data_IF_334867127224
#
_entry.id   IF_334867127224
#
_cell.length_a   1.000
_cell.length_b   1.000
_cell.length_c   1.000
_cell.angle_alpha   90.00
_cell.angle_beta   90.00
_cell.angle_gamma   90.00
#
_symmetry.space_group_name_H-M   'P 1'
#
loop_
_entity.id
_entity.type
_entity.pdbx_description
1 polymer ?
#
# COMPACT_ATOMS: atom_id res chain seq x y z
N UNK A 1 -19.38 -7.39 -27.95
CA UNK A 1 -20.26 -7.56 -27.33
C UNK A 1 -21.34 -7.90 -26.67
N UNK A 2 -21.42 -9.38 -26.54
CA UNK A 2 -21.74 -9.79 -25.15
C UNK A 2 -21.14 -9.51 -24.07
N UNK A 3 -20.07 -9.44 -23.47
CA UNK A 3 -19.62 -8.82 -22.30
C UNK A 3 -19.74 -7.81 -22.50
N UNK A 4 -19.59 -6.38 -23.18
CA UNK A 4 -20.35 -5.39 -22.83
C UNK A 4 -21.30 -4.99 -22.21
N UNK A 5 -22.75 -5.69 -23.37
CA UNK A 5 -24.09 -6.08 -22.96
C UNK A 5 -24.13 -6.24 -21.42
N UNK A 6 -23.11 -7.71 -20.79
CA UNK A 6 -23.03 -8.08 -19.03
C UNK A 6 -22.74 -6.94 -18.58
N UNK A 7 -21.70 -6.41 -18.30
CA UNK A 7 -21.39 -4.93 -17.83
C UNK A 7 -22.16 -3.93 -17.85
N UNK A 8 -22.80 -3.57 -18.88
CA UNK A 8 -23.80 -2.39 -18.94
C UNK A 8 -25.26 -2.76 -18.12
N UNK A 9 -25.44 -4.34 -18.55
CA UNK A 9 -26.75 -4.32 -17.47
C UNK A 9 -26.42 -4.46 -16.50
N UNK A 10 -25.21 -5.37 -15.47
CA UNK A 10 -24.91 -5.36 -13.89
C UNK A 10 -24.75 -3.88 -13.53
N UNK A 11 -24.81 -2.54 -14.38
CA UNK A 11 -24.08 -1.71 -14.26
C UNK A 11 -25.79 -0.67 -14.04
N UNK A 12 -26.68 -0.66 -14.84
CA UNK A 12 -27.95 -0.16 -15.19
C UNK A 12 -29.06 -0.44 -13.98
N UNK A 13 -28.95 -2.03 -14.37
CA UNK A 13 -30.29 -2.81 -14.14
C UNK A 13 -30.58 -3.25 -12.54
N UNK A 14 -30.90 -2.50 -11.42
CA UNK A 14 -30.85 -2.67 -10.03
C UNK A 14 -31.83 -3.99 -9.78
N UNK A 15 -32.57 -4.46 -10.98
CA UNK A 15 -33.41 -5.62 -10.02
C UNK A 15 -32.72 -6.70 -10.24
N UNK A 16 -31.83 -7.49 -11.50
CA UNK A 16 -30.96 -8.42 -11.45
C UNK A 16 -29.27 -8.36 -11.43
N UNK A 17 -29.01 -6.95 -10.75
CA UNK A 17 -27.80 -6.78 -10.70
C UNK A 17 -27.01 -7.63 -9.82
N UNK A 18 -27.51 -8.00 -9.16
CA UNK A 18 -27.01 -8.61 -7.62
C UNK A 18 -26.12 -10.27 -7.71
N UNK A 19 -27.24 -10.53 -8.45
CA UNK A 19 -26.72 -11.75 -8.79
C UNK A 19 -25.55 -11.87 -10.28
N UNK A 20 -25.76 -10.92 -11.30
CA UNK A 20 -24.73 -10.79 -12.34
C UNK A 20 -23.81 -10.22 -11.66
N UNK A 21 -23.57 -9.52 -11.00
CA UNK A 21 -22.38 -8.59 -10.37
C UNK A 21 -21.52 -9.51 -9.57
N UNK A 22 -22.14 -10.25 -8.60
CA UNK A 22 -21.37 -11.32 -8.24
C UNK A 22 -20.87 -12.60 -8.75
N UNK A 23 -21.44 -12.78 -10.31
CA UNK A 23 -21.11 -13.81 -11.20
C UNK A 23 -19.76 -13.22 -11.83
N UNK A 24 -20.10 -11.81 -12.10
CA UNK A 24 -18.77 -10.82 -12.85
C UNK A 24 -17.88 -10.86 -11.99
N UNK A 25 -17.35 -10.94 -10.73
CA UNK A 25 -17.05 -10.67 -9.88
C UNK A 25 -16.16 -11.71 -9.63
N UNK A 26 -16.76 -13.08 -9.51
CA UNK A 26 -16.10 -14.52 -9.19
C UNK A 26 -15.65 -14.91 -10.67
N UNK A 27 -16.08 -14.41 -12.34
CA UNK A 27 -15.14 -14.16 -13.45
C UNK A 27 -14.45 -13.63 -13.23
N UNK A 28 -14.06 -12.28 -12.46
CA UNK A 28 -12.72 -11.63 -12.73
C UNK A 28 -11.81 -12.06 -11.73
N UNK A 29 -12.10 -12.87 -10.50
CA UNK A 29 -11.30 -13.38 -9.73
C UNK A 29 -10.53 -14.37 -10.19
N UNK A 30 -11.36 -15.33 -11.01
CA UNK A 30 -11.23 -16.55 -11.49
C UNK A 30 -10.17 -15.88 -12.38
N UNK A 31 -10.60 -15.24 -13.72
CA UNK A 31 -9.57 -14.53 -14.38
C UNK A 31 -7.87 -14.01 -13.54
N UNK A 32 -8.15 -13.26 -12.42
CA UNK A 32 -6.61 -12.85 -12.15
C UNK A 32 -5.97 -13.75 -11.33
N UNK A 33 -6.53 -14.89 -10.98
CA UNK A 33 -5.81 -15.93 -10.35
C UNK A 33 -4.91 -16.47 -11.66
N UNK A 34 -5.61 -16.92 -12.67
CA UNK A 34 -4.99 -17.70 -14.41
C UNK A 34 -3.67 -16.28 -14.28
N UNK A 35 -4.21 -15.10 -14.14
CA UNK A 35 -3.31 -14.20 -14.62
C UNK A 35 -2.06 -14.14 -14.09
N UNK A 36 -2.29 -14.33 -12.48
CA UNK A 36 -0.89 -14.77 -11.56
C UNK A 36 -0.07 -15.63 -12.01
N UNK A 37 -0.69 -16.76 -12.63
CA UNK A 37 -0.02 -17.86 -12.84
C UNK A 37 0.75 -18.57 -14.29
N UNK A 38 -0.33 -17.21 -15.33
CA UNK A 38 -0.05 -17.39 -16.62
C UNK A 38 -0.46 -16.20 -17.07
N UNK A 39 0.16 -14.92 -16.81
CA UNK A 39 0.77 -13.93 -17.77
C UNK A 39 0.09 -13.39 -18.98
N UNK A 40 0.23 -14.51 -19.71
CA UNK A 40 0.33 -14.46 -21.33
C UNK A 40 -1.53 -15.06 -22.13
N UNK A 41 -2.21 -15.49 -20.62
CA UNK A 41 -3.25 -16.22 -21.41
C UNK A 41 -4.41 -15.27 -21.50
N UNK A 42 -3.89 -13.84 -20.95
CA UNK A 42 -5.31 -12.81 -21.51
C UNK A 42 -4.74 -11.86 -21.22
N UNK A 43 -4.40 -10.30 -22.28
CA UNK A 43 -4.35 -9.36 -22.48
C UNK A 43 -5.47 -8.02 -21.62
N UNK A 44 -6.42 -8.67 -21.27
CA UNK A 44 -7.53 -7.86 -20.94
C UNK A 44 -8.07 -6.52 -22.04
N UNK A 45 -7.94 -6.91 -23.46
CA UNK A 45 -8.21 -6.35 -24.57
C UNK A 45 -10.02 -6.27 -24.56
N UNK A 46 -10.79 -7.20 -23.85
CA UNK A 46 -12.16 -7.00 -23.23
C UNK A 46 -12.58 -5.83 -22.21
N UNK A 47 -11.32 -4.95 -21.87
CA UNK A 47 -11.92 -3.70 -21.16
C UNK A 47 -12.06 -2.73 -22.24
N UNK A 48 -11.22 -2.68 -23.09
CA UNK A 48 -11.42 -1.44 -24.18
C UNK A 48 -12.59 -1.65 -25.00
N UNK A 49 -13.23 -2.86 -25.06
CA UNK A 49 -14.55 -2.98 -25.56
C UNK A 49 -15.64 -2.90 -24.98
N UNK A 50 -15.42 -2.77 -23.63
CA UNK A 50 -16.20 -2.53 -22.40
C UNK A 50 -16.55 -0.78 -22.30
N UNK A 51 -15.47 -0.40 -22.46
CA UNK A 51 -15.37 0.73 -22.15
C UNK A 51 -15.14 2.04 -23.40
N UNK A 52 -15.47 1.36 -24.68
CA UNK A 52 -15.59 2.14 -25.71
C UNK A 52 -17.02 3.00 -25.96
N UNK A 53 -16.85 3.94 -26.20
CA UNK A 53 -18.20 4.96 -25.95
C UNK A 53 -19.19 4.74 -24.47
N UNK A 54 -18.62 4.64 -23.39
CA UNK A 54 -19.31 4.57 -22.41
C UNK A 54 -19.04 5.78 -21.41
N UNK A 55 -20.25 6.36 -20.96
CA UNK A 55 -20.20 7.29 -20.47
C UNK A 55 -18.83 7.28 -18.92
N UNK A 56 -18.75 8.53 -18.61
CA UNK A 56 -17.58 8.28 -17.56
C UNK A 56 -17.59 8.00 -16.01
N UNK A 57 -19.09 7.84 -15.23
CA UNK A 57 -19.53 7.50 -14.45
C UNK A 57 -19.63 5.71 -14.19
N UNK A 58 -19.43 5.63 -15.46
CA UNK A 58 -19.66 3.77 -16.16
C UNK A 58 -17.94 3.20 -16.03
N UNK A 59 -17.16 4.32 -16.45
CA UNK A 59 -16.24 3.38 -16.39
C UNK A 59 -14.88 3.77 -15.01
N UNK A 60 -15.41 4.67 -14.52
CA UNK A 60 -15.06 4.83 -12.78
C UNK A 60 -15.58 3.62 -11.93
N UNK A 61 -16.95 3.51 -12.26
CA UNK A 61 -17.47 1.97 -11.85
C UNK A 61 -17.03 0.78 -12.32
N UNK A 62 -16.48 1.02 -13.14
CA UNK A 62 -15.61 -0.48 -13.88
C UNK A 62 -14.42 -0.57 -12.96
N UNK A 63 -13.95 0.69 -12.88
CA UNK A 63 -12.00 0.61 -12.35
C UNK A 63 -12.32 0.01 -11.07
N UNK A 64 -13.69 0.66 -10.05
CA UNK A 64 -13.93 0.31 -8.50
C UNK A 64 -14.26 -1.06 -8.44
N UNK A 65 -14.63 -1.75 -9.77
CA UNK A 65 -15.04 -3.17 -9.49
C UNK A 65 -13.80 -3.99 -9.59
N UNK A 66 -13.03 -3.49 -10.40
CA UNK A 66 -11.70 -4.38 -10.98
C UNK A 66 -10.52 -3.93 -9.50
N UNK A 67 -10.33 -2.58 -8.86
CA UNK A 67 -9.82 -2.54 -7.75
C UNK A 67 -10.52 -3.62 -6.60
N UNK A 68 -11.92 -3.79 -6.38
CA UNK A 68 -12.41 -4.61 -5.28
C UNK A 68 -11.96 -5.90 -5.88
N UNK A 69 -11.85 -6.64 -6.79
CA UNK A 69 -11.96 -7.81 -6.84
C UNK A 69 -10.36 -8.43 -7.11
N UNK A 70 -9.40 -6.81 -7.02
CA UNK A 70 -8.26 -7.23 -6.72
C UNK A 70 -7.67 -7.41 -5.98
N UNK A 71 -7.81 -6.51 -4.79
CA UNK A 71 -7.95 -6.80 -3.31
C UNK A 71 -8.27 -7.79 -2.78
N UNK A 72 -9.33 -8.80 -3.42
CA UNK A 72 -10.06 -10.01 -2.71
C UNK A 72 -9.40 -11.34 -2.69
N UNK A 73 -8.12 -11.04 -3.92
CA UNK A 73 -7.50 -11.81 -4.32
C UNK A 73 -6.59 -12.79 -2.98
N UNK A 74 -5.91 -11.67 -2.24
CA UNK A 74 -5.46 -12.16 -1.04
C UNK A 74 -5.87 -11.44 0.11
N UNK A 75 -6.06 -12.28 1.30
CA UNK A 75 -6.07 -11.97 3.30
C UNK A 75 -4.70 -12.08 3.87
N UNK A 76 -4.24 -10.84 4.61
CA UNK A 76 -2.92 -11.12 5.48
C UNK A 76 -3.64 -10.24 6.69
N UNK A 77 -3.09 -10.07 7.48
CA UNK A 77 -2.90 -9.54 8.94
C UNK A 77 -1.97 -8.81 8.52
N UNK A 78 -1.82 -7.34 9.14
CA UNK A 78 -1.52 -6.25 9.57
C UNK A 78 0.25 -6.55 9.84
N UNK A 79 0.36 -7.65 10.29
CA UNK A 79 2.06 -8.42 10.87
C UNK A 79 2.44 -9.05 9.87
N UNK A 80 1.77 -9.28 9.41
CA UNK A 80 2.30 -9.93 7.71
C UNK A 80 2.23 -9.46 6.49
N UNK A 81 2.09 -8.45 6.45
CA UNK A 81 2.00 -7.63 5.67
C UNK A 81 3.16 -6.41 5.89
N UNK A 82 4.02 -6.01 7.17
CA UNK A 82 5.26 -5.49 7.39
C UNK A 82 6.05 -6.44 7.35
N UNK A 83 5.92 -8.21 7.56
CA UNK A 83 7.05 -8.68 7.35
C UNK A 83 7.58 -9.24 5.38
N UNK A 84 6.05 -9.00 4.85
CA UNK A 84 6.07 -9.54 3.49
C UNK A 84 6.53 -8.23 2.45
N UNK A 85 6.41 -7.46 3.48
CA UNK A 85 6.24 -5.96 2.33
C UNK A 85 7.22 -6.08 1.39
N UNK A 86 8.49 -5.84 1.22
CA UNK A 86 9.34 -6.10 0.28
C UNK A 86 9.07 -7.01 -1.02
N UNK A 87 9.05 -8.61 -0.23
CA UNK A 87 8.43 -10.00 -1.19
C UNK A 87 7.21 -9.47 -1.80
N UNK A 88 6.05 -8.52 -0.99
CA UNK A 88 5.08 -8.21 -2.39
C UNK A 88 5.20 -7.50 -2.94
N UNK A 89 6.02 -6.46 -2.86
CA UNK A 89 6.28 -5.21 -3.74
C UNK A 89 7.25 -5.33 -5.20
N UNK A 90 8.19 -6.39 -4.81
CA UNK A 90 8.96 -7.08 -6.05
C UNK A 90 7.60 -7.83 -7.04
N UNK A 91 7.27 -8.72 -6.41
CA UNK A 91 5.86 -9.49 -6.66
C UNK A 91 5.17 -8.83 -7.71
N UNK A 92 4.80 -7.58 -7.14
CA UNK A 92 3.92 -6.80 -8.06
C UNK A 92 4.39 -6.19 -9.28
N UNK A 93 6.05 -5.84 -9.34
CA UNK A 93 6.90 -5.61 -9.86
C UNK A 93 7.27 -6.29 -11.19
N UNK A 94 7.58 -7.68 -11.03
CA UNK A 94 8.36 -8.48 -11.75
C UNK A 94 7.40 -9.85 -11.93
N UNK A 95 6.20 -10.00 -11.46
CA UNK A 95 5.23 -11.44 -11.66
C UNK A 95 3.64 -10.50 -11.80
N UNK A 96 3.21 -10.28 -11.14
CA UNK A 96 1.87 -9.74 -11.44
C UNK A 96 1.73 -8.91 -12.01
N UNK A 97 1.73 -9.07 -13.27
CA UNK A 97 2.21 -8.04 -15.02
C UNK A 97 0.42 -7.35 -14.90
N UNK A 98 -0.67 -8.13 -14.48
CA UNK A 98 -2.24 -7.51 -15.27
C UNK A 98 -2.52 -6.45 -14.28
N UNK A 99 -1.80 -5.55 -13.09
CA UNK A 99 -2.24 -4.82 -12.58
C UNK A 99 -1.46 -4.02 -13.38
N UNK A 100 -0.06 -3.26 -14.08
CA UNK A 100 0.13 -2.48 -15.12
C UNK A 100 -0.93 -2.30 -16.11
N UNK A 101 -1.49 -3.56 -16.59
CA UNK A 101 -2.49 -4.00 -17.87
C UNK A 101 -3.98 -3.10 -17.58
N UNK A 102 -4.01 -3.12 -16.00
CA UNK A 102 -5.30 -2.66 -15.92
C UNK A 102 -5.63 -0.95 -15.62
N UNK A 103 -3.71 -0.35 -15.20
CA UNK A 103 -3.65 1.29 -14.91
C UNK A 103 -3.77 1.64 -16.31
N UNK A 104 -2.93 1.08 -17.78
CA UNK A 104 -3.06 1.26 -19.03
C UNK A 104 -4.39 1.68 -19.84
N UNK A 105 -5.17 0.43 -18.95
CA UNK A 105 -6.80 0.42 -19.77
C UNK A 105 -7.51 1.09 -18.70
N UNK A 106 -7.72 0.99 -17.93
CA UNK A 106 -8.69 1.59 -16.67
C UNK A 106 -8.42 2.89 -16.13
N UNK A 107 -7.40 2.53 -14.72
CA UNK A 107 -7.03 3.91 -14.50
C UNK A 107 -6.45 4.99 -14.63
N UNK A 108 -5.70 5.13 -15.93
CA UNK A 108 -4.68 6.17 -16.07
C UNK A 108 -5.44 7.54 -16.65
N UNK A 109 -6.94 7.31 -16.62
CA UNK A 109 -7.63 8.16 -17.25
C UNK A 109 -8.76 8.98 -15.68
N UNK A 110 -8.57 8.01 -14.53
CA UNK A 110 -9.14 7.95 -13.81
C UNK A 110 -8.16 7.98 -11.87
N UNK A 111 -6.93 8.45 -12.37
CA UNK A 111 -6.29 8.28 -11.32
C UNK A 111 -6.46 8.60 -10.02
N UNK A 112 -7.12 9.59 -10.02
CA UNK A 112 -7.49 10.63 -8.38
C UNK A 112 -8.49 9.63 -8.12
N UNK A 113 -9.75 9.32 -9.11
CA UNK A 113 -10.94 8.48 -8.50
C UNK A 113 -10.53 7.48 -7.98
N UNK A 114 -9.11 6.29 -8.81
CA UNK A 114 -8.86 4.99 -8.63
C UNK A 114 -8.50 4.96 -7.10
N UNK A 115 -7.36 5.97 -6.66
CA UNK A 115 -6.66 5.69 -5.73
C UNK A 115 -7.22 6.48 -4.46
N UNK A 116 -8.31 7.09 -4.55
CA UNK A 116 -9.26 7.65 -3.55
C UNK A 116 -10.33 6.42 -2.95
N UNK A 117 -10.45 6.07 -3.98
CA UNK A 117 -11.38 4.39 -3.50
C UNK A 117 -10.48 3.62 -2.96
N UNK A 118 -9.09 3.38 -3.83
CA UNK A 118 -8.45 2.44 -2.91
C UNK A 118 -8.51 2.69 -1.58
N UNK A 119 -8.03 3.82 -1.09
CA UNK A 119 -7.73 4.83 0.38
C UNK A 119 -8.69 4.29 1.08
N UNK A 120 -10.27 4.68 0.43
CA UNK A 120 -11.71 4.42 0.85
C UNK A 120 -11.48 3.31 1.74
N UNK A 121 -10.97 2.10 1.04
CA UNK A 121 -11.61 0.99 0.92
C UNK A 121 -10.28 0.32 2.31
N UNK A 122 -9.36 0.73 1.91
CA UNK A 122 -7.88 -0.01 3.08
C UNK A 122 -8.15 0.74 4.11
N UNK A 123 -9.17 2.01 4.62
CA UNK A 123 -9.49 2.67 5.92
C UNK A 123 -10.58 2.16 6.39
N UNK A 124 -11.47 1.54 5.73
CA UNK A 124 -12.51 0.00 6.37
C UNK A 124 -11.60 -0.16 7.43
N UNK A 125 -12.71 -0.50 8.69
CA UNK A 125 -12.32 -1.69 9.49
C UNK A 125 -12.47 -3.27 9.60
N UNK A 126 -11.28 -3.46 9.96
CA UNK A 126 -10.50 -4.99 9.68
C UNK A 126 -9.98 -5.27 8.37
N UNK A 127 -9.92 -4.42 7.82
CA UNK A 127 -8.73 -4.18 6.45
C UNK A 127 -7.80 -5.79 6.65
N UNK A 128 -7.96 -6.18 5.25
CA UNK A 128 -6.78 -7.62 5.23
C UNK A 128 -6.02 -7.75 4.06
N UNK A 129 -6.97 -6.99 3.01
CA UNK A 129 -6.65 -7.05 1.70
C UNK A 129 -4.88 -6.56 1.13
N UNK A 130 -4.11 -6.66 2.03
CA UNK A 130 -2.80 -5.83 1.60
C UNK A 130 -1.71 -6.15 0.93
N UNK A 131 -1.61 -7.23 0.63
CA UNK A 131 -0.94 -7.81 -0.97
C UNK A 131 -1.13 -6.89 -2.39
N UNK A 132 -2.49 -6.69 -2.36
CA UNK A 132 -3.05 -6.33 -3.37
C UNK A 132 -3.02 -4.68 -3.69
N UNK A 133 -3.37 -4.13 -1.97
CA UNK A 133 -3.14 -2.85 -2.07
C UNK A 133 -2.21 -2.06 -2.37
N UNK A 134 -0.92 -2.92 -1.89
CA UNK A 134 0.21 -2.56 -1.95
C UNK A 134 0.59 -2.82 -3.61
N UNK A 135 0.39 -3.45 -3.97
CA UNK A 135 1.07 -3.75 -5.70
C UNK A 135 0.06 -2.64 -6.33
N UNK A 136 -1.63 -2.20 -6.07
CA UNK A 136 -2.53 -1.25 -6.95
C UNK A 136 -1.99 -0.03 -6.37
N UNK A 137 -1.56 -0.03 -5.11
CA UNK A 137 -0.78 1.84 -5.09
C UNK A 137 0.31 1.95 -5.50
N UNK A 138 1.27 0.45 -5.53
CA UNK A 138 2.63 1.19 -5.85
C UNK A 138 2.40 0.98 -7.40
N UNK A 139 1.58 0.36 -8.41
CA UNK A 139 1.31 0.47 -9.72
C UNK A 139 0.92 1.79 -10.24
N UNK A 140 -0.24 2.28 -9.31
CA UNK A 140 -0.83 3.44 -9.79
C UNK A 140 0.32 5.07 -9.26
N UNK A 141 0.90 4.73 -8.35
CA UNK A 141 2.17 5.96 -7.93
C UNK A 141 3.26 5.94 -8.94
N UNK A 142 3.54 4.30 -9.15
CA UNK A 142 4.68 4.71 -10.25
C UNK A 142 4.37 5.07 -11.87
N UNK A 143 2.85 5.61 -12.38
CA UNK A 143 2.81 5.98 -13.35
C UNK A 143 1.94 7.26 -13.56
N UNK A 144 1.19 7.52 -12.40
CA UNK A 144 0.50 8.74 -12.73
C UNK A 144 1.34 10.00 -12.61
N UNK A 145 0.41 10.92 -13.14
CA UNK A 145 0.69 12.24 -13.65
C UNK A 145 1.12 12.93 -11.93
N UNK A 146 1.62 14.19 -12.44
CA UNK A 146 2.37 14.94 -11.27
C UNK A 146 1.21 15.42 -10.53
N UNK A 147 -0.11 15.63 -11.27
CA UNK A 147 -0.77 16.55 -10.32
C UNK A 147 -1.74 14.95 -9.19
N UNK A 148 -1.81 13.91 -9.66
CA UNK A 148 -2.20 12.55 -9.08
C UNK A 148 -1.45 12.55 -8.08
N UNK A 149 0.11 12.47 -8.42
CA UNK A 149 0.76 12.09 -7.33
C UNK A 149 1.18 13.49 -6.67
N UNK A 150 0.74 14.39 -6.80
CA UNK A 150 0.32 15.52 -5.28
C UNK A 150 -0.85 15.14 -5.06
N UNK A 151 -1.68 14.97 -5.29
CA UNK A 151 -3.20 14.22 -4.50
C UNK A 151 -2.64 13.22 -3.29
N UNK A 152 -1.68 11.79 -3.63
CA UNK A 152 -1.69 11.15 -2.71
C UNK A 152 -0.50 11.67 -1.80
N UNK A 153 0.33 12.67 -1.89
CA UNK A 153 1.63 13.30 -0.93
C UNK A 153 0.50 14.21 -0.30
N UNK A 154 -0.86 14.59 -0.84
CA UNK A 154 -1.69 15.70 0.60
C UNK A 154 -2.25 14.84 1.16
N UNK A 155 -2.56 13.87 0.67
CA UNK A 155 -3.55 12.39 1.29
C UNK A 155 -2.61 11.88 2.47
N UNK A 156 -1.80 11.89 2.45
CA UNK A 156 -0.70 11.20 3.58
C UNK A 156 -0.41 12.04 4.67
N UNK A 157 -0.25 13.33 3.97
CA UNK A 157 0.20 14.45 4.87
C UNK A 157 -1.08 14.96 5.56
N UNK A 158 -2.50 15.14 5.14
CA UNK A 158 -3.85 14.83 5.73
C UNK A 158 -3.80 13.75 6.85
N UNK A 159 -3.53 12.74 6.46
CA UNK A 159 -4.34 11.39 7.26
C UNK A 159 -3.05 11.57 8.15
N UNK A 160 -1.38 11.84 8.39
CA UNK A 160 -0.83 11.89 9.18
C UNK A 160 -1.31 13.46 10.29
N UNK A 161 -2.00 14.37 10.27
CA UNK A 161 -2.70 15.55 10.53
C UNK A 161 -4.14 14.83 11.58
N UNK A 162 -4.62 13.89 11.28
CA UNK A 162 -5.58 13.11 11.26
C UNK A 162 -5.32 12.34 12.56
N UNK A 163 -4.54 11.09 12.26
CA UNK A 163 -3.70 10.47 13.68
C UNK A 163 -2.83 11.37 14.36
N UNK A 164 -2.61 12.53 14.50
CA UNK A 164 -2.22 13.25 15.58
C UNK A 164 -3.01 14.07 16.20
N UNK A 165 -4.00 14.23 16.02
CA UNK A 165 -5.56 14.55 16.16
C UNK A 165 -5.89 13.50 16.95
N UNK A 166 -6.57 12.31 16.16
CA UNK A 166 -7.07 11.36 16.73
C UNK A 166 -6.29 9.91 17.07
N UNK A 167 -5.12 9.75 17.84
CA UNK A 167 -4.18 8.69 17.60
C UNK A 167 -5.37 7.37 17.86
N UNK A 168 -5.21 6.33 16.86
CA UNK A 168 -4.94 4.90 16.78
C UNK A 168 -3.81 4.27 16.06
N UNK A 169 -3.17 2.84 16.54
CA UNK A 169 -2.12 2.51 16.38
C UNK A 169 -2.13 1.79 15.07
N UNK A 170 -3.57 1.61 14.69
CA UNK A 170 -4.11 1.21 13.63
C UNK A 170 -3.75 1.79 12.39
N UNK A 171 -4.37 3.11 12.39
CA UNK A 171 -4.25 4.27 11.14
C UNK A 171 -2.53 4.62 11.33
N UNK A 172 -2.01 4.92 12.07
CA UNK A 172 -0.02 4.48 11.75
C UNK A 172 0.26 3.71 11.16
N UNK A 173 0.12 2.21 11.47
CA UNK A 173 0.29 1.01 10.85
C UNK A 173 0.04 1.06 9.56
N UNK A 174 -1.37 1.75 9.10
CA UNK A 174 -1.54 1.88 8.01
C UNK A 174 -0.77 3.03 7.04
N UNK A 175 -0.86 4.00 7.51
CA UNK A 175 0.32 5.23 7.08
C UNK A 175 1.43 4.90 6.77
N UNK A 176 2.06 3.94 7.72
CA UNK A 176 3.66 3.54 7.29
C UNK A 176 3.71 2.61 5.80
N UNK A 177 2.71 1.57 6.05
CA UNK A 177 2.76 0.82 4.72
C UNK A 177 2.29 1.39 3.69
N UNK A 178 1.52 2.18 3.73
CA UNK A 178 0.71 2.87 2.20
C UNK A 178 1.83 3.80 2.08
N UNK A 179 2.62 4.37 2.96
CA UNK A 179 3.71 5.80 1.94
C UNK A 179 4.60 4.84 1.31
N UNK A 180 5.03 3.39 2.09
CA UNK A 180 5.92 2.71 1.76
C UNK A 180 5.87 2.36 0.02
N UNK A 181 4.51 1.56 -0.04
CA UNK A 181 3.96 1.35 -1.27
C UNK A 181 4.12 2.10 -2.34
N UNK A 182 3.53 3.21 -1.99
CA UNK A 182 3.41 4.56 -2.90
C UNK A 182 4.75 5.45 -3.33
N UNK A 183 5.90 4.83 -2.41
CA UNK A 183 7.37 5.37 -2.48
C UNK A 183 8.38 4.51 -3.51
N UNK A 184 8.21 3.07 -3.25
CA UNK A 184 8.19 2.04 -3.91
C UNK A 184 7.88 2.35 -5.79
N UNK A 185 8.24 3.12 -6.17
CA UNK A 185 7.96 3.26 -7.54
C UNK A 185 9.05 2.67 -8.62
N UNK A 186 10.14 2.24 -8.24
CA UNK A 186 11.19 1.64 -8.73
C UNK A 186 11.70 0.40 -9.00
N UNK A 187 12.20 -0.33 -9.82
CA UNK A 187 12.46 -1.38 -9.62
C UNK A 187 13.93 -1.73 -8.84
N UNK A 188 14.38 -0.42 -8.44
CA UNK A 188 15.70 -0.55 -7.06
C UNK A 188 15.14 -0.36 -5.86
N UNK A 189 15.50 -1.29 -5.42
CA UNK A 189 15.06 -1.08 -3.63
C UNK A 189 15.78 -0.20 -3.43
N UNK A 190 17.17 0.10 -3.35
CA UNK A 190 17.74 1.33 -2.64
C UNK A 190 17.36 2.64 -3.32
N UNK A 191 16.95 3.04 -3.88
CA UNK A 191 15.93 4.13 -4.77
C UNK A 191 14.58 4.42 -3.78
N UNK A 192 13.97 3.35 -3.86
CA UNK A 192 12.66 3.14 -3.15
C UNK A 192 12.77 3.54 -1.46
N UNK A 193 13.73 2.81 -0.60
CA UNK A 193 14.43 3.12 0.60
C UNK A 193 14.56 4.41 0.69
N UNK A 194 14.79 5.00 -0.11
CA UNK A 194 15.50 6.38 -0.36
C UNK A 194 14.79 7.49 -0.40
N UNK A 195 13.28 7.01 -1.61
CA UNK A 195 11.97 7.68 -1.25
C UNK A 195 11.21 8.04 -0.52
N UNK A 196 11.36 6.39 0.30
CA UNK A 196 10.59 6.59 1.84
C UNK A 196 11.18 7.12 2.89
N UNK A 197 12.76 7.23 2.89
CA UNK A 197 13.49 8.18 3.99
C UNK A 197 13.69 9.59 3.55
N UNK A 198 13.03 9.49 2.52
CA UNK A 198 13.03 11.23 2.48
C UNK A 198 11.44 11.58 2.72
N UNK A 199 10.22 11.29 2.70
CA UNK A 199 9.00 11.46 3.20
C UNK A 199 9.42 11.37 4.82
N UNK A 200 10.19 10.21 4.98
CA UNK A 200 10.11 10.03 6.52
C UNK A 200 10.78 11.57 7.38
N UNK A 201 11.45 12.09 6.75
CA UNK A 201 12.95 13.45 6.85
C UNK A 201 11.50 14.28 6.97
N UNK A 202 10.96 14.36 5.80
CA UNK A 202 10.06 15.76 5.85
C UNK A 202 8.74 15.63 6.40
N UNK A 203 8.19 14.62 6.60
CA UNK A 203 7.08 14.55 7.69
C UNK A 203 6.80 13.96 9.00
N UNK A 204 7.73 13.26 9.48
CA UNK A 204 8.46 12.87 10.59
C UNK A 204 9.80 13.40 11.57
N UNK A 205 10.50 13.35 10.81
CA UNK A 205 11.50 13.67 11.44
C UNK A 205 12.07 15.74 11.62
N UNK A 206 11.37 16.05 10.53
CA UNK A 206 10.96 18.15 11.41
C UNK A 206 9.40 18.21 11.40
N UNK A 207 8.72 17.13 11.90
CA UNK A 207 6.85 17.54 12.65
C UNK A 207 7.00 18.12 13.74
N UNK A 208 7.88 18.68 14.37
CA UNK A 208 8.06 19.55 15.29
C UNK A 208 7.40 21.24 14.75
N UNK A 209 7.67 21.26 13.42
CA UNK A 209 7.19 22.98 12.76
C UNK A 209 5.55 22.46 12.56
N UNK A 210 5.22 21.40 12.28
CA UNK A 210 3.95 21.05 12.22
C UNK A 210 3.02 20.91 13.20
N UNK A 211 3.20 20.55 14.52
CA UNK A 211 2.48 19.58 15.28
C UNK A 211 2.81 20.42 16.68
N UNK A 212 1.79 20.55 17.21
CA UNK A 212 1.62 20.87 18.52
C UNK A 212 2.53 19.83 19.95
N UNK A 213 2.52 20.23 21.06
CA UNK A 213 3.39 19.30 21.70
C UNK A 213 2.50 18.15 22.30
N UNK A 214 1.03 18.01 22.44
CA UNK A 214 0.47 16.84 22.66
C UNK A 214 0.37 15.81 21.28
N UNK A 215 0.10 16.51 20.28
CA UNK A 215 0.30 16.21 18.71
C UNK A 215 1.53 15.76 18.43
N UNK A 216 2.22 16.02 18.88
CA UNK A 216 4.01 15.70 18.92
C UNK A 216 3.93 14.23 19.44
N UNK A 217 3.84 14.25 20.49
CA UNK A 217 3.84 12.98 21.67
C UNK A 217 3.00 11.88 20.93
N UNK A 218 1.82 12.28 20.73
CA UNK A 218 1.19 10.77 20.41
C UNK A 218 1.81 10.55 18.97
N UNK A 219 2.16 11.31 17.70
CA UNK A 219 2.68 10.71 17.21
C UNK A 219 4.24 10.00 17.49
N UNK A 220 4.81 10.17 18.43
CA UNK A 220 6.08 9.71 19.10
C UNK A 220 5.77 8.13 19.74
N UNK A 221 4.47 8.60 20.57
CA UNK A 221 3.78 7.02 21.22
C UNK A 221 3.62 6.26 20.34
N UNK A 222 2.55 6.54 18.93
CA UNK A 222 2.38 5.61 18.11
C UNK A 222 3.67 4.93 17.10
N UNK A 223 4.52 5.44 16.65
CA UNK A 223 5.68 5.46 16.22
C UNK A 223 6.54 4.20 17.07
N UNK A 224 6.81 4.27 18.51
CA UNK A 224 6.90 3.57 19.00
C UNK A 224 6.39 2.09 19.79
N UNK A 225 4.61 2.23 19.49
CA UNK A 225 3.84 1.33 19.60
C UNK A 225 3.94 0.43 18.43
N UNK A 226 4.39 0.95 16.91
CA UNK A 226 4.76 0.28 15.55
C UNK A 226 5.54 -0.71 15.37
N UNK A 227 7.01 -0.26 16.23
CA UNK A 227 8.41 -1.33 16.51
C UNK A 227 8.39 -2.86 16.75
N UNK A 228 7.39 -3.23 17.16
CA UNK A 228 7.12 -4.78 17.43
C UNK A 228 6.70 -5.28 15.94
N UNK A 229 6.10 -3.85 15.03
CA UNK A 229 5.77 -4.92 13.37
C UNK A 229 6.82 -4.44 12.55
N UNK A 230 8.01 -3.93 12.82
CA UNK A 230 8.88 -3.99 12.26
C UNK A 230 10.06 -4.97 12.21
N UNK A 231 10.01 -6.03 10.89
CA UNK A 231 10.92 -7.00 10.94
C UNK A 231 12.24 -7.06 9.49
N UNK A 232 11.64 -6.12 8.64
CA UNK A 232 12.64 -5.06 7.74
C UNK A 232 13.65 -4.22 7.75
N UNK A 233 14.33 -5.07 7.64
CA UNK A 233 15.63 -3.75 8.55
C UNK A 233 15.94 -2.78 8.12
N UNK A 234 15.99 -2.10 6.40
CA UNK A 234 15.95 -1.04 6.16
C UNK A 234 15.11 0.13 6.57
N UNK A 235 13.58 -0.33 6.45
CA UNK A 235 12.81 0.54 7.13
C UNK A 235 13.24 0.67 8.74
N UNK A 236 13.31 -0.20 9.36
CA UNK A 236 13.85 0.25 10.67
C UNK A 236 15.37 0.79 10.91
N UNK A 237 15.88 0.90 9.93
CA UNK A 237 17.09 1.63 10.03
C UNK A 237 16.62 3.28 9.62
N UNK A 238 15.97 3.31 8.85
CA UNK A 238 15.50 4.80 8.70
C UNK A 238 15.23 5.14 10.29
N UNK A 239 14.48 4.76 10.75
CA UNK A 239 13.52 4.95 12.03
C UNK A 239 14.64 5.13 13.04
N UNK A 240 15.34 4.34 13.00
CA UNK A 240 16.49 4.45 14.15
C UNK A 240 17.71 5.54 13.72
N UNK A 241 18.03 5.60 12.24
CA UNK A 241 18.50 6.51 11.76
C UNK A 241 18.61 8.39 11.76
N UNK A 242 16.88 8.47 11.07
CA UNK A 242 16.93 9.94 10.95
C UNK A 242 16.38 10.54 12.55
N UNK A 243 17.07 11.48 12.96
CA UNK A 243 16.85 12.49 14.01
C UNK A 243 15.64 13.19 13.91
N UNK A 244 14.33 12.79 14.79
CA UNK A 244 13.33 13.18 14.88
C UNK A 244 13.59 14.87 15.89
N UNK A 245 13.74 15.66 15.66
CA UNK A 245 14.12 16.82 16.15
C UNK A 245 13.00 16.99 17.34
N UNK A 246 13.39 16.99 18.90
CA UNK A 246 12.27 17.69 19.47
C UNK A 246 11.82 18.96 19.32
N UNK A 247 10.74 19.07 19.93
CA UNK A 247 9.97 19.85 20.48
C UNK A 247 10.27 19.99 22.25
N UNK A 248 9.88 21.45 22.31
CA UNK A 248 10.62 21.87 23.65
C UNK A 248 9.87 20.86 24.80
N UNK A 249 11.01 19.82 25.55
CA UNK A 249 10.31 19.02 26.79
C UNK A 249 10.19 17.74 26.00
N UNK A 250 10.04 17.22 25.02
CA UNK A 250 10.21 16.29 24.49
C UNK A 250 11.57 15.43 23.93
N UNK A 251 12.79 15.84 24.40
CA UNK A 251 13.99 15.50 23.94
C UNK A 251 14.24 13.64 24.47
N UNK A 252 13.64 13.68 25.68
CA UNK A 252 14.00 12.16 26.39
C UNK A 252 12.87 11.26 25.80
N UNK A 253 11.60 11.45 24.77
CA UNK A 253 10.51 11.07 24.88
C UNK A 253 11.46 10.14 23.33
N UNK A 254 12.07 11.50 22.25
CA UNK A 254 12.57 11.00 20.66
C UNK A 254 13.96 10.20 21.25
N UNK A 255 14.64 10.39 22.55
CA UNK A 255 15.79 9.43 22.56
C UNK A 255 15.28 7.95 22.82
N UNK A 256 14.50 7.66 23.87
CA UNK A 256 13.91 6.68 24.05
C UNK A 256 13.25 6.07 22.79
N UNK A 257 12.49 6.55 22.62
CA UNK A 257 11.93 5.68 20.88
C UNK A 257 13.16 5.45 19.73
N UNK A 258 14.13 6.32 19.73
CA UNK A 258 14.94 5.65 18.78
C UNK A 258 15.84 4.59 19.35
N UNK A 259 16.17 4.34 21.07
CA UNK A 259 17.01 3.75 21.92
C UNK A 259 16.09 2.41 21.36
N UNK A 260 14.96 2.13 21.50
CA UNK A 260 14.13 1.48 21.27
C UNK A 260 14.33 0.29 19.63
N UNK A 261 14.25 1.61 18.63
CA UNK A 261 14.51 1.33 17.62
C UNK A 261 15.74 0.39 17.25
N UNK A 262 16.40 0.71 17.81
CA UNK A 262 18.61 0.40 18.39
C UNK A 262 18.32 -1.10 18.52
N UNK A 263 17.51 -1.05 19.61
CA UNK A 263 17.20 -2.41 20.04
C UNK A 263 16.99 -3.42 19.37
N UNK A 264 15.73 -3.07 18.96
CA UNK A 264 14.86 -3.95 17.76
C UNK A 264 15.77 -4.50 16.64
N UNK A 265 16.34 -2.78 16.13
CA UNK A 265 17.60 -3.68 14.83
C UNK A 265 18.34 -4.62 15.16
N UNK A 266 18.85 -4.56 16.21
CA UNK A 266 19.80 -5.45 17.18
C UNK A 266 19.45 -6.79 17.03
N UNK A 267 18.50 -6.63 17.73
CA UNK A 267 17.36 -8.25 18.00
C UNK A 267 17.12 -8.99 16.31
N UNK A 268 17.01 -7.99 15.18
CA UNK A 268 17.13 -8.32 14.28
C UNK A 268 18.09 -9.01 13.05
N UNK A 269 19.10 -7.95 13.80
CA UNK A 269 20.67 -8.68 13.49
C UNK A 269 21.12 -9.95 14.26
N UNK A 270 20.83 -9.88 14.78
CA UNK A 270 21.38 -11.29 15.39
C UNK A 270 20.73 -12.31 14.94
N UNK A 271 19.37 -12.69 14.93
CA UNK A 271 18.62 -14.04 14.36
C UNK A 271 18.96 -13.99 13.14
N UNK A 272 19.16 -13.37 11.83
CA UNK A 272 19.89 -13.38 10.91
C UNK A 272 21.35 -13.93 10.82
N UNK A 273 21.77 -13.98 11.75
CA UNK A 273 23.32 -14.43 12.35
C UNK A 273 23.27 -15.58 12.85
N UNK A 274 22.62 -15.71 13.76
CA UNK A 274 21.77 -17.51 14.27
C UNK A 274 21.64 -18.52 13.27
N UNK A 275 20.52 -17.61 12.30
CA UNK A 275 19.74 -18.65 11.62
C UNK A 275 20.97 -18.85 10.10
N UNK A 276 22.06 -18.29 9.78
CA UNK A 276 23.17 -18.25 8.94
C UNK A 276 24.10 -19.45 9.42
N UNK A 277 24.17 -19.33 11.12
CA UNK A 277 25.46 -20.34 11.73
C UNK A 277 24.60 -22.02 11.83
N UNK A 278 23.34 -21.44 11.66
CA UNK A 278 22.53 -22.96 12.07
C UNK A 278 22.53 -23.87 10.37
N UNK A 279 22.45 -23.30 9.49
CA UNK A 279 22.72 -23.89 8.45
C UNK A 279 24.17 -24.57 8.02
N UNK A 280 25.42 -24.20 8.44
CA UNK A 280 26.74 -24.80 8.11
C UNK A 280 26.90 -26.07 8.68
N UNK A 281 25.89 -26.37 9.83
CA UNK A 281 26.56 -27.48 10.42
C UNK A 281 25.09 -28.48 9.57
N UNK A 282 26.01 -29.13 8.66
CA UNK A 282 25.67 -30.72 8.24
C UNK A 282 25.82 -30.91 6.50
N UNK A 283 27.65 -31.13 6.96
CA UNK A 283 27.87 -31.37 5.90
C UNK A 283 29.46 -32.36 6.46
N UNK A 284 29.46 -33.56 7.05
CA UNK A 284 30.92 -34.13 7.27
C UNK A 284 30.06 -35.55 7.43
#
# INVERSE_FOLDING_TARGET
ELIKELFTIAHYDSSNAISLNDALEECLSRLYIDLIENPNINDLKYIDTITDNMPKDFKISLAQRHIRVCLDLHNSDTKTAFAKFTTWINEGVDDIQFTKVLYDKLFKDYEEESVSYLFKLSTQENFNQWKFYFILLQTISSKCAHESSSFIRKYFKTRLSQIAAFPKREDMLHLLLSVRAATATTMDIDQNITAYGNWYKQNISDMKFVFKVEEFKSIVDLLDQCIPYEDVEDYLEIHATFSISPLVHCGKLVQSFRSKCKLHLAKIKSKKRGDAESIVIDSD
#
